data_IF_124862685740
#
_entry.id   IF_124862685740
#
_cell.length_a   1.000
_cell.length_b   1.000
_cell.length_c   1.000
_cell.angle_alpha   90.00
_cell.angle_beta   90.00
_cell.angle_gamma   90.00
#
_symmetry.space_group_name_H-M   'P 1'
#
loop_
_entity.id
_entity.type
_entity.pdbx_description
1 polymer ?
#
# COMPACT_ATOMS: atom_id res chain seq x y z
N UNK A 1 -6.84 -9.18 0.75
CA UNK A 1 -6.46 -9.91 1.93
C UNK A 1 -6.05 -8.68 2.84
N UNK A 2 -5.43 -7.68 2.63
CA UNK A 2 -4.50 -6.81 3.38
C UNK A 2 -5.48 -6.03 4.25
N UNK A 3 -6.45 -6.22 4.87
CA UNK A 3 -7.95 -5.93 5.70
C UNK A 3 -7.82 -6.95 7.08
N UNK A 4 -7.25 -8.32 6.86
CA UNK A 4 -6.91 -9.41 7.61
C UNK A 4 -5.67 -9.05 8.91
N UNK A 5 -6.02 -8.55 9.95
CA UNK A 5 -5.08 -8.49 11.08
C UNK A 5 -4.47 -9.16 11.29
N UNK A 6 -3.62 -9.63 12.49
CA UNK A 6 -2.87 -10.43 13.49
C UNK A 6 -4.17 -11.19 14.33
N UNK A 7 -5.05 -10.57 14.17
CA UNK A 7 -5.81 -11.47 15.19
C UNK A 7 -7.58 -11.32 15.18
N UNK A 8 -7.70 -10.62 13.52
CA UNK A 8 -9.37 -10.27 13.35
C UNK A 8 -9.66 -10.78 11.70
N UNK A 9 -9.93 -11.51 11.07
CA UNK A 9 -10.59 -11.58 9.78
C UNK A 9 -11.55 -10.55 9.69
N UNK A 10 -11.42 -10.17 8.75
CA UNK A 10 -12.59 -8.15 8.57
C UNK A 10 -12.23 -7.74 7.26
N UNK A 11 -13.25 -7.04 6.46
CA UNK A 11 -12.83 -6.39 5.37
C UNK A 11 -13.04 -7.45 4.02
N UNK A 12 -14.26 -8.73 3.92
CA UNK A 12 -13.93 -9.48 3.07
C UNK A 12 -12.17 -10.09 3.47
N UNK A 13 -11.38 -9.94 3.97
CA UNK A 13 -10.13 -10.39 4.42
C UNK A 13 -10.48 -11.75 5.51
N UNK A 14 -9.83 -13.00 5.52
CA UNK A 14 -9.35 -14.14 6.64
C UNK A 14 -8.26 -14.20 6.75
N UNK A 15 -7.00 -14.07 5.63
CA UNK A 15 -5.56 -13.92 5.69
C UNK A 15 -5.30 -13.36 4.95
N UNK A 16 -4.19 -12.70 5.71
CA UNK A 16 -2.92 -11.50 4.59
C UNK A 16 -2.31 -12.05 3.73
N UNK A 17 -2.74 -12.29 2.76
CA UNK A 17 -1.37 -12.72 1.49
C UNK A 17 -0.32 -11.93 1.53
N UNK A 18 -0.56 -10.85 1.34
CA UNK A 18 0.68 -9.75 1.20
C UNK A 18 1.77 -9.74 2.16
N UNK A 19 1.04 -9.49 3.47
CA UNK A 19 2.24 -9.80 4.58
C UNK A 19 2.77 -11.47 4.98
N UNK A 20 2.02 -12.38 4.87
CA UNK A 20 2.47 -13.35 4.89
C UNK A 20 3.67 -13.76 3.89
N UNK A 21 3.54 -13.65 2.44
CA UNK A 21 4.25 -13.64 1.46
C UNK A 21 5.74 -12.33 2.04
N UNK A 22 5.40 -11.58 2.39
CA UNK A 22 6.71 -10.77 2.69
C UNK A 22 7.55 -11.16 3.60
N UNK A 23 6.28 -11.56 4.99
CA UNK A 23 7.58 -12.26 6.29
C UNK A 23 7.94 -13.87 6.06
N UNK A 24 7.29 -14.25 5.02
CA UNK A 24 8.10 -15.37 4.57
C UNK A 24 9.05 -15.96 3.58
N UNK A 25 9.18 -14.45 2.98
CA UNK A 25 10.18 -13.99 1.87
C UNK A 25 11.74 -13.98 2.67
N UNK A 26 11.48 -12.65 4.02
CA UNK A 26 12.48 -12.28 4.44
C UNK A 26 12.82 -13.53 5.58
N UNK A 27 12.08 -14.19 5.96
CA UNK A 27 12.93 -15.32 6.71
C UNK A 27 13.33 -16.70 6.35
N UNK A 28 13.00 -16.87 5.23
CA UNK A 28 13.13 -17.82 4.62
C UNK A 28 13.88 -18.03 3.11
N UNK A 29 13.97 -17.19 2.93
CA UNK A 29 14.97 -16.65 1.74
C UNK A 29 16.65 -15.41 1.93
N UNK A 30 17.29 -16.37 2.23
CA UNK A 30 18.68 -15.22 2.31
C UNK A 30 19.11 -14.52 1.25
N UNK A 31 18.48 -14.48 0.48
CA UNK A 31 19.13 -13.31 -0.77
C UNK A 31 18.38 -12.28 -0.70
N UNK A 32 16.44 -12.45 0.00
CA UNK A 32 15.36 -11.21 0.22
C UNK A 32 15.98 -10.66 1.71
N UNK A 33 16.57 -9.12 1.71
CA UNK A 33 16.98 -8.50 2.97
C UNK A 33 15.89 -7.42 3.24
N UNK A 34 15.00 -6.94 2.20
CA UNK A 34 13.98 -6.22 2.28
C UNK A 34 13.09 -6.40 1.03
N UNK A 35 11.73 -6.20 1.72
CA UNK A 35 10.17 -5.84 0.75
C UNK A 35 9.82 -5.06 0.74
N UNK A 36 9.41 -4.30 -0.11
CA UNK A 36 8.22 -3.38 -0.34
C UNK A 36 6.98 -4.13 -0.88
N UNK A 37 5.75 -3.11 -0.08
CA UNK A 37 4.75 -3.89 -0.17
C UNK A 37 3.78 -2.30 -0.97
N UNK A 38 3.47 -1.78 -1.93
CA UNK A 38 2.41 -0.95 -2.89
C UNK A 38 0.89 -1.71 -2.63
N UNK A 39 0.27 -1.29 -1.76
CA UNK A 39 -1.20 -1.38 -2.00
C UNK A 39 -1.97 -0.02 -2.55
N UNK A 40 -2.58 -0.02 -3.76
CA UNK A 40 -3.45 0.64 -4.38
C UNK A 40 -4.60 0.65 -4.61
N UNK A 41 -5.12 -0.57 -3.43
CA UNK A 41 -6.62 -0.68 -3.34
C UNK A 41 -6.62 0.53 -2.68
N UNK A 42 -7.76 1.16 -3.23
CA UNK A 42 -9.09 2.35 -2.80
C UNK A 42 -9.10 2.24 -1.14
N UNK A 43 -9.41 1.24 -0.33
CA UNK A 43 -9.58 0.91 0.94
C UNK A 43 -7.87 1.03 1.93
N UNK A 44 -7.68 1.34 2.96
CA UNK A 44 -6.94 1.18 3.62
C UNK A 44 -6.18 -0.32 4.12
N UNK A 45 -5.46 -0.83 3.43
CA UNK A 45 -4.69 -1.87 4.31
C UNK A 45 -4.66 -1.81 5.66
N UNK A 46 -5.16 -2.03 6.52
CA UNK A 46 -5.16 -1.82 8.15
C UNK A 46 -4.45 -2.89 8.53
N UNK A 47 -4.59 -4.25 7.83
CA UNK A 47 -3.83 -5.44 8.28
C UNK A 47 -2.41 -5.36 8.26
N UNK A 48 -2.39 -5.05 6.90
CA UNK A 48 -1.10 -4.99 6.44
C UNK A 48 -0.09 -3.94 7.52
N UNK A 49 -0.81 -2.73 7.68
CA UNK A 49 -0.10 -2.09 8.79
C UNK A 49 0.18 -2.36 10.20
N UNK A 50 -0.81 -3.19 10.60
CA UNK A 50 -1.15 -3.67 11.95
C UNK A 50 0.05 -5.45 12.04
N UNK A 51 0.05 -5.72 10.87
CA UNK A 51 1.37 -7.14 10.92
C UNK A 51 2.96 -6.58 10.30
N UNK A 52 2.72 -5.36 9.75
CA UNK A 52 4.19 -5.25 9.28
C UNK A 52 5.01 -4.40 9.70
N UNK A 53 3.95 -3.06 11.07
CA UNK A 53 4.49 -2.21 11.45
C UNK A 53 5.80 -2.29 12.38
N UNK A 54 6.00 -3.55 12.68
CA UNK A 54 6.81 -4.09 13.63
C UNK A 54 8.31 -4.78 13.37
N UNK A 55 7.94 -5.14 11.28
CA UNK A 55 9.01 -5.39 10.73
C UNK A 55 9.85 -4.16 9.75
N UNK A 56 11.06 -3.86 10.27
CA UNK A 56 11.83 -2.80 10.08
C UNK A 56 12.40 -3.48 8.40
N UNK A 57 12.74 -4.27 7.92
CA UNK A 57 13.37 -4.83 6.78
C UNK A 57 11.64 -4.84 5.51
N UNK A 58 10.64 -4.42 5.92
CA UNK A 58 9.45 -4.32 5.33
C UNK A 58 8.86 -2.75 4.98
N UNK A 59 8.47 -1.90 3.97
CA UNK A 59 8.27 -1.17 3.71
C UNK A 59 6.68 -1.04 3.14
N UNK A 60 5.69 -0.61 3.30
CA UNK A 60 4.48 -0.57 3.57
C UNK A 60 3.94 0.50 2.70
N UNK A 61 3.30 1.21 1.76
CA UNK A 61 2.56 1.99 1.74
C UNK A 61 0.95 1.91 1.30
N UNK A 62 0.16 2.29 0.91
CA UNK A 62 -0.95 2.29 0.75
C UNK A 62 -1.32 4.21 0.16
N UNK A 63 -2.48 4.06 -1.28
CA UNK A 63 -2.97 5.08 -1.92
C UNK A 63 -4.41 4.71 -1.53
N UNK A 64 -5.28 5.38 -0.63
CA UNK A 64 -6.54 5.18 0.03
C UNK A 64 -7.63 6.09 0.29
N UNK A 65 -8.70 6.21 -0.30
CA UNK A 65 -9.59 7.07 -0.22
C UNK A 65 -10.17 7.53 1.34
N UNK A 66 -9.78 8.88 1.67
CA UNK A 66 -10.90 8.57 2.95
C UNK A 66 -11.71 10.28 2.70
N UNK A 67 -12.27 10.04 3.93
CA UNK A 67 -13.16 9.22 4.54
C UNK A 67 -13.50 8.01 3.47
N UNK A 68 -13.39 6.58 4.28
CA UNK A 68 -14.04 5.79 3.69
C UNK A 68 -13.65 4.07 4.47
N UNK A 69 -13.98 3.28 4.76
CA UNK A 69 -13.91 2.00 5.11
C UNK A 69 -12.35 1.43 5.11
N UNK A 70 -11.59 1.23 5.93
CA UNK A 70 -12.10 1.45 6.92
C UNK A 70 -11.52 2.33 8.27
N UNK A 71 -12.13 3.55 7.62
CA UNK A 71 -12.40 4.91 8.27
C UNK A 71 -11.17 5.21 9.26
N UNK A 72 -10.04 4.89 8.83
CA UNK A 72 -8.24 5.18 9.20
C UNK A 72 -7.84 5.75 8.24
N UNK A 73 -6.34 6.27 8.42
CA UNK A 73 -5.41 6.20 7.65
C UNK A 73 -5.67 8.27 7.01
N UNK A 74 -6.62 8.70 7.78
CA UNK A 74 -6.90 10.37 7.31
C UNK A 74 -5.41 10.92 7.49
N UNK A 75 -4.24 10.71 7.47
CA UNK A 75 -3.40 11.87 7.88
C UNK A 75 -2.21 10.97 7.03
N UNK A 76 -1.56 11.94 6.23
CA UNK A 76 -0.32 11.59 5.12
C UNK A 76 0.42 11.48 6.20
N UNK A 77 1.57 10.53 6.06
CA UNK A 77 2.83 10.13 6.86
C UNK A 77 3.19 8.85 7.21
N UNK A 78 4.03 8.35 7.87
CA UNK A 78 5.14 7.18 8.24
C UNK A 78 3.69 6.75 10.07
N UNK A 79 3.79 5.51 9.91
CA UNK A 79 3.06 4.56 11.16
C UNK A 79 3.93 3.63 11.32
N UNK A 80 3.49 3.59 12.79
CA UNK A 80 4.19 2.19 13.27
C UNK A 80 5.71 2.71 14.37
N UNK A 81 6.01 2.30 15.08
CA UNK A 81 7.96 2.49 15.41
C UNK A 81 9.17 2.18 14.88
N UNK A 82 8.82 2.22 13.19
CA UNK A 82 10.08 2.22 12.39
C UNK A 82 9.45 2.28 11.79
N UNK A 83 8.47 3.67 11.74
CA UNK A 83 8.23 4.29 10.29
C UNK A 83 8.11 4.08 9.02
N UNK A 84 7.63 2.51 8.95
CA UNK A 84 8.25 1.79 7.89
C UNK A 84 6.73 1.61 6.92
N UNK A 85 5.26 2.04 7.62
CA UNK A 85 4.37 1.68 6.79
C UNK A 85 3.65 3.21 6.82
N UNK A 86 3.32 3.70 5.65
CA UNK A 86 3.02 5.27 4.74
C UNK A 86 1.29 5.17 4.05
N UNK A 87 0.82 5.88 5.08
CA UNK A 87 -0.61 6.32 4.57
C UNK A 87 -0.75 7.25 3.65
N UNK A 88 -1.41 7.62 2.29
CA UNK A 88 -1.62 8.58 1.83
C UNK A 88 -2.68 8.64 1.36
N UNK A 89 -3.78 9.60 1.92
CA UNK A 89 -5.04 9.91 1.83
C UNK A 89 -5.34 10.45 0.29
N UNK A 90 -6.66 10.01 -0.04
CA UNK A 90 -6.69 10.28 -1.54
C UNK A 90 -8.64 10.47 -1.48
N UNK A 91 -8.69 12.13 -1.85
CA UNK A 91 -10.15 12.66 -1.40
C UNK A 91 -10.85 11.64 -2.84
N UNK A 92 -12.37 11.87 -2.58
CA UNK A 92 -13.33 11.12 -3.43
C UNK A 92 -13.30 12.20 -4.85
N UNK A 93 -13.84 11.31 -6.19
CA UNK A 93 -13.81 12.17 -7.11
C UNK A 93 -12.19 12.18 -7.65
N UNK A 94 -11.22 12.31 -6.88
CA UNK A 94 -9.55 12.06 -7.57
C UNK A 94 -9.42 11.05 -8.83
N UNK A 95 -9.49 11.84 -9.66
CA UNK A 95 -8.75 11.26 -11.07
C UNK A 95 -7.39 11.05 -11.32
N UNK A 96 -6.31 10.32 -12.11
CA UNK A 96 -5.11 10.18 -12.52
C UNK A 96 -4.40 11.72 -12.59
N UNK A 97 -4.82 12.36 -13.49
CA UNK A 97 -4.22 13.81 -13.60
C UNK A 97 -5.29 15.00 -12.63
N UNK A 98 -6.14 14.33 -12.01
CA UNK A 98 -6.44 14.98 -10.94
C UNK A 98 -5.89 14.75 -9.35
N UNK A 99 -4.40 14.37 -9.71
CA UNK A 99 -3.79 14.34 -8.19
C UNK A 99 -2.80 13.16 -8.04
N UNK A 100 -3.98 11.85 -8.35
CA UNK A 100 -3.30 10.88 -8.06
C UNK A 100 -2.21 10.79 -8.53
N UNK A 101 -1.13 10.54 -9.85
CA UNK A 101 -0.33 10.48 -10.28
C UNK A 101 0.91 11.14 -9.48
N UNK A 102 0.45 12.00 -9.08
CA UNK A 102 1.25 13.31 -8.12
C UNK A 102 1.62 12.56 -6.82
N UNK A 103 0.28 12.31 -6.52
CA UNK A 103 0.35 11.59 -4.90
C UNK A 103 1.67 9.93 -5.25
N UNK A 104 1.36 9.43 -6.44
CA UNK A 104 1.84 8.10 -6.68
C UNK A 104 3.44 8.49 -6.81
N UNK A 105 3.82 9.13 -7.70
CA UNK A 105 4.72 9.81 -8.17
C UNK A 105 5.95 10.08 -7.40
N UNK A 106 5.51 11.08 -6.24
CA UNK A 106 6.04 12.39 -5.54
C UNK A 106 6.43 11.64 -4.10
N UNK A 107 5.05 10.87 -3.78
CA UNK A 107 4.93 10.57 -2.48
C UNK A 107 5.39 8.68 -2.05
N UNK A 108 4.25 8.17 -3.12
CA UNK A 108 4.38 6.63 -3.15
C UNK A 108 5.94 5.80 -3.59
N UNK A 109 6.08 5.85 -4.74
CA UNK A 109 7.57 5.81 -5.34
C UNK A 109 8.80 6.10 -4.43
N UNK A 110 9.23 7.14 -4.23
CA UNK A 110 9.84 7.97 -3.41
C UNK A 110 10.64 6.85 -2.29
N UNK A 111 8.97 7.09 -1.44
CA UNK A 111 9.12 5.81 -0.18
C UNK A 111 8.89 4.65 -0.06
N UNK A 112 8.77 3.83 -1.58
CA UNK A 112 9.55 2.49 -1.97
C UNK A 112 10.33 2.21 -2.01
N UNK A 113 11.43 3.16 -2.49
CA UNK A 113 12.30 2.93 -3.57
C UNK A 113 13.44 3.20 -2.34
N UNK A 114 13.60 4.31 -1.06
CA UNK A 114 14.31 5.12 -0.66
C UNK A 114 15.92 4.87 -1.35
N UNK A 115 15.71 5.90 -2.25
CA UNK A 115 16.49 5.99 -3.46
C UNK A 115 17.71 6.76 -2.72
N UNK A 116 19.41 6.17 -2.35
CA UNK A 116 19.99 7.28 -1.18
C UNK A 116 19.32 7.28 0.27
N UNK A 117 18.55 6.72 0.81
CA UNK A 117 18.12 6.51 1.92
C UNK A 117 18.47 5.58 2.41
N UNK A 118 18.45 5.55 4.21
CA UNK A 118 19.16 4.59 4.88
C UNK A 118 18.58 3.07 4.57
N UNK A 119 17.48 2.98 4.44
CA UNK A 119 16.38 1.80 3.80
C UNK A 119 17.10 1.13 2.48
N UNK A 120 16.87 2.48 1.76
CA UNK A 120 17.53 2.00 0.57
C UNK A 120 16.89 0.93 -0.32
N UNK A 121 16.95 0.44 -1.70
CA UNK A 121 16.21 0.00 -2.81
C UNK A 121 16.07 -1.77 -2.40
N UNK A 122 14.87 -2.08 -2.61
CA UNK A 122 14.29 -3.44 -1.92
C UNK A 122 14.55 -4.38 -3.46
N UNK A 123 14.96 -5.22 -2.71
CA UNK A 123 15.04 -6.87 -2.80
C UNK A 123 13.41 -7.05 -4.16
N UNK A 124 12.34 -7.42 -2.93
CA UNK A 124 11.25 -7.42 -4.03
C UNK A 124 10.15 -6.51 -3.61
N UNK A 125 9.09 -6.14 -4.41
CA UNK A 125 8.30 -5.56 -4.18
C UNK A 125 6.64 -6.20 -4.84
N UNK A 126 6.02 -6.47 -3.79
CA UNK A 126 4.64 -7.17 -3.66
C UNK A 126 3.53 -6.01 -4.18
N UNK A 127 2.58 -6.57 -4.74
CA UNK A 127 1.86 -5.44 -4.95
C UNK A 127 0.05 -6.03 -4.85
N UNK A 128 -0.18 -5.21 -3.45
CA UNK A 128 -1.38 -5.80 -2.92
C UNK A 128 -2.74 -4.73 -4.35
N UNK A 129 -3.01 -5.91 -5.56
CA UNK A 129 -3.60 -4.58 -6.48
C UNK A 129 -4.98 -4.89 -6.23
N UNK A 130 -5.78 -4.23 -5.46
CA UNK A 130 -6.60 -3.92 -5.88
C UNK A 130 -7.48 -3.14 -7.05
N UNK A 131 -8.62 -2.80 -7.38
CA UNK A 131 -9.50 -2.56 -8.62
C UNK A 131 -10.30 -1.53 -8.75
N UNK A 132 -10.86 -1.55 -7.20
CA UNK A 132 -12.04 -0.57 -6.38
C UNK A 132 -12.09 0.98 -6.85
N UNK A 133 -10.64 1.67 -6.56
CA UNK A 133 -10.33 3.00 -6.92
C UNK A 133 -10.59 3.10 -8.54
N UNK A 134 -11.68 2.36 -9.29
CA UNK A 134 -11.69 2.66 -10.68
C UNK A 134 -13.17 3.00 -11.04
N UNK A 135 -12.88 4.23 -11.30
CA UNK A 135 -14.18 4.94 -12.08
C UNK A 135 -15.94 4.36 -11.71
N UNK A 136 -15.25 2.87 -12.00
CA UNK A 136 -16.84 2.02 -12.52
C UNK A 136 -17.07 1.50 -11.39
N UNK A 137 -16.27 1.12 -10.12
CA UNK A 137 -16.67 0.57 -8.87
C UNK A 137 -17.73 1.24 -7.81
N UNK A 138 -18.13 0.71 -7.25
CA UNK A 138 -19.20 1.51 -6.33
C UNK A 138 -19.41 1.39 -4.78
N UNK A 139 -17.60 0.91 -4.55
CA UNK A 139 -17.63 0.91 -3.18
C UNK A 139 -16.77 2.51 -2.72
N UNK A 140 -16.41 3.06 -3.67
CA UNK A 140 -15.42 4.17 -3.30
C UNK A 140 -15.48 4.92 -4.77
N UNK A 141 -14.91 6.30 -4.24
CA UNK A 141 -15.29 7.08 -5.03
C UNK A 141 -13.96 7.76 -5.92
N UNK A 142 -12.72 7.29 -5.54
CA UNK A 142 -12.01 7.65 -6.55
C UNK A 142 -11.93 7.25 -7.82
N UNK A 143 -11.65 8.11 -9.00
CA UNK A 143 -11.85 7.75 -10.20
C UNK A 143 -10.96 7.69 -11.33
N UNK A 144 -10.24 6.31 -11.00
CA UNK A 144 -9.00 5.83 -12.12
C UNK A 144 -10.03 4.99 -13.46
N UNK A 145 -8.88 5.29 -14.64
CA UNK A 145 -9.08 4.55 -15.93
C UNK A 145 -8.83 2.84 -15.38
N UNK A 146 -8.93 2.32 -16.39
CA UNK A 146 -7.67 0.45 -16.39
C UNK A 146 -6.68 1.41 -16.74
N UNK A 147 -6.37 2.18 -17.63
CA UNK A 147 -5.15 2.57 -18.30
C UNK A 147 -4.00 3.00 -17.23
N UNK A 148 -4.50 4.00 -16.09
CA UNK A 148 -3.83 4.48 -14.74
C UNK A 148 -3.37 3.77 -13.76
N UNK A 149 -3.92 1.83 -13.46
CA UNK A 149 -3.44 1.17 -13.22
C UNK A 149 -2.17 0.64 -13.74
N UNK A 150 -2.12 0.56 -15.28
CA UNK A 150 -0.97 0.28 -16.16
C UNK A 150 -0.05 1.07 -15.73
N UNK A 151 -0.14 2.67 -15.76
CA UNK A 151 0.94 3.37 -15.97
C UNK A 151 1.54 3.09 -14.39
N UNK A 152 0.62 2.82 -13.23
CA UNK A 152 1.08 1.97 -12.09
C UNK A 152 2.25 1.38 -11.92
N UNK A 153 1.71 0.02 -12.91
CA UNK A 153 2.49 -1.05 -13.00
C UNK A 153 4.00 -1.01 -13.66
N UNK A 154 4.02 -0.03 -14.75
CA UNK A 154 5.01 0.42 -16.43
C UNK A 154 5.90 1.08 -15.12
N UNK A 155 6.07 2.30 -13.95
CA UNK A 155 6.86 2.26 -13.02
C UNK A 155 7.82 1.84 -11.64
N UNK A 156 6.83 0.75 -11.70
CA UNK A 156 7.75 -0.58 -11.00
C UNK A 156 8.84 -0.86 -11.66
#
# INVERSE_FOLDING_TARGET
GHHATRQQPMGFCIFNFGAAAALWLLEHDPRVNKVAILDWDVHLGNGLVDILQDEPRARYVSLHQVPCYPYQGEQLGEVGPHKNCRNIPVQAGTTWDGGYRELFTEHALPFLSDEGGPWGRPDIVIVCAGYDACAADEMAGVSLQPQDFGEMAAAL
#
